data_IF_889795581754
#
_entry.id   IF_889795581754
#
_cell.length_a   1.000
_cell.length_b   1.000
_cell.length_c   1.000
_cell.angle_alpha   90.00
_cell.angle_beta   90.00
_cell.angle_gamma   90.00
#
_symmetry.space_group_name_H-M   'P 1'
#
loop_
_entity.id
_entity.type
_entity.pdbx_description
1 polymer ?
#
# COMPACT_ATOMS: atom_id res chain seq x y z
N UNK A 1 -6.77 -8.18 -39.07
CA UNK A 1 -6.37 -9.72 -38.59
C UNK A 1 -4.45 -9.90 -38.43
N UNK A 2 -4.53 -8.90 -37.71
CA UNK A 2 -3.02 -8.77 -37.85
C UNK A 2 -1.93 -8.46 -36.31
N UNK A 3 -2.59 -8.86 -35.51
CA UNK A 3 -2.54 -8.25 -34.14
C UNK A 3 -1.60 -9.47 -33.51
N UNK A 4 -1.23 -10.43 -34.04
CA UNK A 4 -0.96 -11.80 -33.14
C UNK A 4 0.25 -12.57 -34.11
N UNK A 5 0.88 -12.28 -34.54
CA UNK A 5 2.22 -11.95 -35.66
C UNK A 5 3.29 -12.85 -34.72
N UNK A 6 3.53 -14.03 -34.43
CA UNK A 6 4.14 -14.88 -32.89
C UNK A 6 5.44 -14.38 -33.54
N UNK A 7 6.19 -13.50 -34.64
CA UNK A 7 7.29 -13.95 -35.12
C UNK A 7 8.35 -13.01 -34.58
N UNK A 8 7.75 -12.04 -33.91
CA UNK A 8 8.10 -10.70 -33.57
C UNK A 8 7.94 -10.17 -31.95
N UNK A 9 8.81 -10.84 -31.00
CA UNK A 9 9.22 -10.45 -30.19
C UNK A 9 9.40 -9.03 -29.21
N UNK A 10 8.48 -7.90 -29.95
CA UNK A 10 8.29 -6.79 -29.55
C UNK A 10 7.30 -6.05 -30.33
N UNK A 11 6.43 -7.06 -30.67
CA UNK A 11 4.74 -6.13 -31.36
C UNK A 11 4.16 -4.76 -30.42
N UNK A 12 4.26 -5.61 -29.37
CA UNK A 12 3.35 -4.69 -28.90
C UNK A 12 3.71 -3.64 -28.05
N UNK A 13 5.53 -3.45 -27.88
CA UNK A 13 6.18 -2.67 -27.93
C UNK A 13 6.15 -1.72 -28.57
N UNK A 14 6.43 -2.12 -30.15
CA UNK A 14 6.53 -1.28 -31.24
C UNK A 14 5.37 -0.96 -31.24
N UNK A 15 4.39 -1.24 -31.70
CA UNK A 15 2.65 -0.22 -31.62
C UNK A 15 2.82 0.87 -30.65
N UNK A 16 3.02 0.69 -29.26
CA UNK A 16 3.21 1.50 -28.01
C UNK A 16 3.87 2.87 -28.53
N UNK A 17 5.21 2.55 -28.83
CA UNK A 17 5.95 3.28 -29.13
C UNK A 17 6.18 3.93 -30.66
N UNK A 18 5.26 3.55 -31.47
CA UNK A 18 5.15 4.25 -32.73
C UNK A 18 4.02 4.83 -32.74
N UNK A 19 2.79 5.23 -31.54
CA UNK A 19 1.80 5.80 -30.87
C UNK A 19 2.37 7.02 -30.12
N UNK A 20 3.25 6.84 -29.67
CA UNK A 20 3.10 7.93 -28.71
C UNK A 20 4.91 8.48 -29.05
N UNK A 21 5.55 8.45 -29.97
CA UNK A 21 6.61 8.71 -29.85
C UNK A 21 6.45 10.62 -30.02
N UNK A 22 7.29 11.20 -29.10
CA UNK A 22 7.51 12.19 -29.71
C UNK A 22 6.72 12.68 -28.06
N UNK A 23 5.55 12.04 -27.99
CA UNK A 23 4.59 12.20 -26.79
C UNK A 23 4.56 12.41 -25.39
N UNK A 24 5.46 11.35 -25.13
CA UNK A 24 5.52 10.25 -23.81
C UNK A 24 7.00 9.65 -23.87
N UNK A 25 7.60 10.45 -22.67
CA UNK A 25 9.32 9.92 -22.99
C UNK A 25 9.42 8.14 -22.84
N UNK A 26 10.39 7.90 -23.71
CA UNK A 26 10.45 6.38 -24.23
C UNK A 26 10.64 5.35 -22.76
N UNK A 27 11.34 6.00 -21.95
CA UNK A 27 11.89 4.68 -20.96
C UNK A 27 9.96 4.26 -19.77
N UNK A 28 9.34 5.38 -19.72
CA UNK A 28 7.98 5.58 -19.68
C UNK A 28 7.17 4.54 -20.25
N UNK A 29 7.20 4.14 -21.46
CA UNK A 29 6.25 3.72 -22.46
C UNK A 29 7.06 2.22 -22.61
N UNK A 30 8.32 2.30 -22.64
CA UNK A 30 9.29 0.82 -21.95
C UNK A 30 8.77 -0.08 -20.71
N UNK A 31 8.76 1.11 -19.58
CA UNK A 31 8.40 0.11 -18.32
C UNK A 31 7.00 0.10 -18.55
N UNK A 32 5.90 0.65 -18.86
CA UNK A 32 4.64 0.30 -19.23
C UNK A 32 4.41 -0.99 -19.57
N UNK A 33 4.75 -1.01 -20.96
CA UNK A 33 4.96 -2.38 -21.85
C UNK A 33 5.06 -3.57 -21.09
N UNK A 34 5.98 -3.50 -20.23
CA UNK A 34 6.79 -4.52 -19.19
C UNK A 34 5.99 -4.77 -18.21
N UNK A 35 5.53 -4.02 -17.65
CA UNK A 35 4.11 -3.89 -17.02
C UNK A 35 2.83 -4.66 -17.40
N UNK A 36 2.37 -4.49 -18.20
CA UNK A 36 1.25 -5.01 -19.13
C UNK A 36 2.19 -6.66 -19.56
N UNK A 37 3.25 -6.91 -20.12
CA UNK A 37 2.91 -7.78 -20.26
C UNK A 37 3.21 -8.96 -19.58
N UNK A 38 4.28 -8.25 -18.24
CA UNK A 38 4.07 -9.08 -17.01
C UNK A 38 2.82 -9.48 -16.67
N UNK A 39 2.16 -8.59 -16.27
CA UNK A 39 0.61 -8.57 -15.65
C UNK A 39 -0.22 -9.66 -16.50
N UNK A 40 -0.07 -9.47 -17.92
CA UNK A 40 -0.90 -10.36 -18.97
C UNK A 40 -0.14 -12.37 -18.75
N UNK A 41 1.11 -11.81 -18.50
CA UNK A 41 1.21 -13.35 -18.63
C UNK A 41 1.22 -14.10 -17.31
N UNK A 42 1.16 -13.52 -15.90
CA UNK A 42 0.84 -13.96 -14.65
C UNK A 42 -0.54 -14.27 -15.36
N UNK A 43 -1.40 -14.03 -15.75
CA UNK A 43 -2.66 -13.93 -15.56
C UNK A 43 -3.28 -14.51 -16.85
N UNK A 44 -2.67 -14.94 -18.08
CA UNK A 44 -2.78 -15.66 -18.92
C UNK A 44 -3.67 -16.68 -19.06
N UNK A 45 -3.47 -18.20 -18.35
CA UNK A 45 -4.53 -19.12 -18.03
C UNK A 45 -5.97 -18.45 -17.66
N UNK A 46 -5.66 -17.59 -16.68
CA UNK A 46 -7.21 -17.57 -16.06
C UNK A 46 -8.19 -16.37 -16.93
N UNK A 47 -7.18 -15.64 -18.43
CA UNK A 47 -7.93 -14.83 -19.02
C UNK A 47 -8.53 -15.80 -20.21
N UNK A 48 -7.73 -16.57 -20.49
CA UNK A 48 -8.03 -18.16 -21.36
C UNK A 48 -9.62 -19.18 -20.86
N UNK A 49 -9.58 -19.34 -19.53
CA UNK A 49 -10.59 -19.85 -18.82
C UNK A 49 -11.37 -19.33 -18.84
N UNK A 50 -11.64 -17.66 -18.88
CA UNK A 50 -12.97 -17.02 -18.64
C UNK A 50 -12.72 -16.98 -17.07
N UNK A 51 -12.19 -16.91 -16.43
CA UNK A 51 -12.36 -16.87 -14.49
C UNK A 51 -11.83 -15.60 -14.61
N UNK A 52 -11.66 -14.80 -15.07
CA UNK A 52 -10.45 -13.25 -15.05
C UNK A 52 -10.62 -12.72 -16.11
N UNK A 53 -11.62 -11.11 -16.13
CA UNK A 53 -11.39 -10.33 -16.94
C UNK A 53 -10.59 -9.33 -17.29
N UNK A 54 -10.08 -9.18 -18.30
CA UNK A 54 -8.95 -7.89 -18.56
C UNK A 54 -8.91 -6.41 -17.81
N UNK A 55 -8.03 -6.28 -17.18
CA UNK A 55 -7.74 -5.38 -16.53
C UNK A 55 -8.16 -4.08 -17.30
N UNK A 56 -9.13 -3.13 -16.24
CA UNK A 56 -9.52 -1.91 -16.43
C UNK A 56 -8.57 -1.11 -15.60
N UNK A 57 -8.22 -0.15 -16.36
CA UNK A 57 -7.17 0.83 -15.65
C UNK A 57 -8.15 2.26 -15.28
N UNK A 58 -7.84 2.58 -14.56
CA UNK A 58 -8.20 4.08 -14.23
C UNK A 58 -7.51 5.24 -14.18
N UNK A 59 -8.13 6.39 -14.48
CA UNK A 59 -7.32 7.86 -15.25
C UNK A 59 -6.36 8.08 -14.25
N UNK A 60 -6.24 7.78 -13.15
CA UNK A 60 -5.59 7.75 -11.34
C UNK A 60 -3.87 7.19 -11.51
N UNK A 61 -4.35 6.53 -12.67
CA UNK A 61 -3.23 5.12 -12.34
C UNK A 61 -2.07 5.90 -12.03
N UNK A 62 -0.91 5.09 -10.93
CA UNK A 62 0.67 5.87 -10.88
C UNK A 62 0.99 4.61 -12.18
N UNK A 63 2.01 6.01 -12.49
CA UNK A 63 2.71 5.90 -14.21
C UNK A 63 4.15 5.39 -13.31
N UNK A 64 4.64 4.58 -14.08
CA UNK A 64 6.19 4.08 -14.02
C UNK A 64 7.08 5.28 -13.77
N UNK A 65 7.84 5.33 -13.12
CA UNK A 65 9.30 6.08 -13.17
C UNK A 65 10.51 5.43 -13.19
N UNK A 66 11.48 4.79 -14.30
CA UNK A 66 12.83 4.20 -14.11
C UNK A 66 13.92 4.95 -13.30
N UNK A 67 14.38 4.31 -12.65
CA UNK A 67 15.37 5.38 -11.85
C UNK A 67 16.35 6.29 -12.48
N UNK A 68 16.89 5.85 -13.96
CA UNK A 68 17.25 6.30 -14.78
C UNK A 68 16.52 7.78 -15.59
N UNK A 69 15.79 8.38 -15.05
CA UNK A 69 14.72 9.53 -14.90
C UNK A 69 14.83 10.51 -13.87
N UNK A 70 15.79 10.17 -13.18
CA UNK A 70 15.75 10.91 -11.63
C UNK A 70 17.51 11.11 -11.63
N UNK A 71 17.79 12.37 -11.61
CA UNK A 71 19.18 12.69 -11.60
C UNK A 71 19.49 13.53 -10.42
N UNK A 72 20.69 14.03 -10.34
CA UNK A 72 20.84 15.15 -9.32
C UNK A 72 20.31 15.52 -8.50
N UNK A 73 19.87 14.66 -7.13
CA UNK A 73 19.74 14.49 -6.41
C UNK A 73 20.33 15.12 -5.09
N UNK A 74 19.74 16.03 -4.62
CA UNK A 74 20.49 16.83 -3.27
C UNK A 74 19.65 17.19 -2.48
N UNK A 75 20.04 17.13 -0.94
CA UNK A 75 19.34 18.23 -0.08
C UNK A 75 20.04 19.54 -0.18
N UNK A 76 18.78 20.49 0.23
CA UNK A 76 18.41 21.77 -0.01
C UNK A 76 18.53 22.49 1.21
N UNK A 77 19.35 23.32 1.60
CA UNK A 77 19.45 23.27 3.42
C UNK A 77 18.42 24.75 3.21
N UNK A 78 18.92 25.71 2.10
CA UNK A 78 17.68 27.22 2.63
C UNK A 78 16.61 27.12 2.39
N UNK A 79 15.73 25.25 1.28
CA UNK A 79 14.56 25.72 1.59
C UNK A 79 14.29 24.32 2.19
N UNK A 80 15.41 23.39 2.74
CA UNK A 80 14.95 22.62 3.62
C UNK A 80 14.41 21.02 2.58
N UNK A 81 14.49 20.91 1.98
CA UNK A 81 14.20 20.13 0.92
C UNK A 81 14.76 19.12 -0.15
N UNK A 82 14.62 18.18 -0.27
CA UNK A 82 15.41 17.41 -1.23
C UNK A 82 14.78 17.54 -2.19
N UNK A 83 15.79 18.05 -3.40
CA UNK A 83 15.63 18.23 -4.72
C UNK A 83 16.33 17.58 -5.83
N UNK A 84 15.97 17.42 -7.34
CA UNK A 84 16.07 15.93 -8.10
C UNK A 84 15.65 16.52 -9.46
N UNK A 85 16.09 16.27 -10.53
CA UNK A 85 15.83 16.64 -11.65
C UNK A 85 14.83 15.13 -11.65
N UNK A 86 13.80 15.18 -12.68
CA UNK A 86 12.99 14.44 -13.38
C UNK A 86 12.67 14.67 -15.20
N UNK A 87 13.36 13.57 -15.61
CA UNK A 87 13.27 13.89 -16.86
C UNK A 87 13.79 15.13 -17.61
N UNK A 88 14.71 16.11 -16.57
CA UNK A 88 15.50 16.87 -16.70
C UNK A 88 14.71 18.33 -16.39
N UNK A 89 13.55 18.02 -15.74
CA UNK A 89 12.59 18.83 -15.08
C UNK A 89 13.28 19.31 -13.51
N UNK A 90 13.39 20.10 -12.87
CA UNK A 90 14.00 20.46 -11.86
C UNK A 90 12.87 20.07 -10.58
N UNK A 91 12.13 19.54 -9.59
CA UNK A 91 11.41 18.94 -8.87
C UNK A 91 12.13 19.18 -7.60
N UNK A 92 11.22 19.72 -6.48
CA UNK A 92 11.29 20.13 -4.93
C UNK A 92 10.74 19.02 -4.28
N UNK A 93 11.14 18.21 -3.43
CA UNK A 93 9.58 17.18 -2.33
C UNK A 93 9.66 18.41 -1.65
N UNK A 94 8.06 17.75 -1.05
CA UNK A 94 7.03 18.33 0.20
C UNK A 94 6.94 16.91 0.75
N UNK A 95 7.37 16.73 2.03
CA UNK A 95 7.07 15.90 2.73
C UNK A 95 5.77 15.62 3.87
N UNK A 96 5.94 17.51 4.20
CA UNK A 96 4.44 17.49 4.71
C UNK A 96 5.34 17.55 6.38
N UNK A 97 3.97 17.11 6.88
CA UNK A 97 4.34 16.74 8.47
C UNK A 97 4.65 15.19 8.22
N UNK A 98 6.30 14.75 8.70
CA UNK A 98 6.79 13.68 8.72
C UNK A 98 6.36 12.75 9.92
N UNK A 99 5.93 12.02 10.02
CA UNK A 99 5.85 10.83 11.03
C UNK A 99 6.10 9.72 10.61
N UNK A 100 6.87 9.52 9.38
CA UNK A 100 6.81 8.06 9.09
C UNK A 100 8.27 7.80 8.42
N UNK A 101 9.70 8.94 9.04
CA UNK A 101 10.77 8.67 8.61
C UNK A 101 11.42 8.84 7.36
N UNK A 102 10.37 9.48 6.55
CA UNK A 102 10.59 10.11 5.12
C UNK A 102 11.79 10.57 4.55
N UNK A 103 11.90 11.37 5.60
CA UNK A 103 13.50 12.37 5.73
C UNK A 103 14.48 11.54 6.12
N UNK A 104 14.47 10.73 7.09
CA UNK A 104 15.33 9.92 7.20
C UNK A 104 15.94 8.83 6.25
N UNK A 105 15.09 8.50 5.23
CA UNK A 105 15.67 7.47 4.31
C UNK A 105 15.70 8.15 3.09
N UNK A 106 15.09 9.58 2.62
CA UNK A 106 15.77 10.00 1.72
C UNK A 106 17.39 10.33 2.03
N UNK A 107 17.68 11.05 3.35
CA UNK A 107 18.98 11.10 3.74
C UNK A 107 20.08 9.80 3.63
N UNK A 108 19.51 8.61 3.82
CA UNK A 108 20.05 7.52 3.49
C UNK A 108 20.25 7.28 2.44
N UNK A 109 19.50 7.62 1.50
CA UNK A 109 19.23 7.26 -0.19
C UNK A 109 20.77 8.58 -0.60
N UNK A 110 20.62 9.50 -0.32
CA UNK A 110 21.87 10.20 -0.57
C UNK A 110 23.16 9.94 0.03
N UNK A 111 23.40 9.23 1.36
CA UNK A 111 24.62 8.44 1.59
C UNK A 111 24.91 6.98 1.07
N UNK A 112 24.19 7.05 -0.24
CA UNK A 112 24.01 5.27 -0.98
C UNK A 112 23.97 4.72 -0.08
N UNK A 113 23.02 4.16 0.96
CA UNK A 113 23.06 2.90 2.48
C UNK A 113 21.92 2.82 1.87
N UNK A 114 21.22 3.28 0.98
CA UNK A 114 19.94 2.43 0.52
C UNK A 114 19.87 2.66 -1.28
N UNK A 115 19.34 1.61 -1.77
CA UNK A 115 19.26 1.32 -3.17
C UNK A 115 17.50 2.17 -3.68
N UNK A 116 17.88 3.12 -4.53
CA UNK A 116 16.08 3.91 -5.11
C UNK A 116 15.85 2.64 -6.65
N UNK A 117 14.62 2.06 -6.62
CA UNK A 117 14.33 1.03 -7.51
C UNK A 117 13.23 1.55 -8.52
N UNK A 118 12.99 1.31 -9.35
CA UNK A 118 11.66 1.69 -10.09
C UNK A 118 10.51 2.29 -9.53
N UNK A 119 10.70 3.61 -9.13
CA UNK A 119 8.97 4.08 -8.52
C UNK A 119 8.20 4.73 -9.45
N UNK A 120 7.01 5.20 -8.83
CA UNK A 120 5.79 5.54 -9.46
C UNK A 120 5.38 7.27 -9.77
N UNK A 121 4.84 7.58 -10.44
CA UNK A 121 4.27 9.00 -9.97
C UNK A 121 2.68 8.66 -9.81
N UNK A 122 2.27 9.67 -9.32
CA UNK A 122 0.56 9.39 -9.26
C UNK A 122 0.25 11.27 -9.25
N UNK A 123 -0.98 11.29 -9.98
CA UNK A 123 -1.18 12.74 -10.14
C UNK A 123 -2.58 12.39 -9.52
N UNK A 124 -2.79 13.35 -8.42
CA UNK A 124 -4.26 13.23 -7.48
C UNK A 124 -4.20 14.63 -7.17
N UNK A 125 -5.14 14.95 -7.40
CA UNK A 125 -6.18 16.41 -6.66
C UNK A 125 -5.29 17.39 -7.13
N UNK A 126 -4.88 17.59 -8.16
CA UNK A 126 -3.78 18.60 -8.48
C UNK A 126 -2.76 18.13 -8.23
N UNK A 127 -2.17 17.30 -7.27
CA UNK A 127 -0.83 17.20 -6.52
C UNK A 127 -0.36 16.13 -6.88
N UNK A 128 1.41 16.48 -7.54
CA UNK A 128 1.80 15.21 -7.93
C UNK A 128 2.58 14.53 -6.66
N UNK A 129 2.45 12.66 -6.75
CA UNK A 129 3.05 12.39 -5.95
C UNK A 129 3.71 11.46 -6.31
N UNK A 130 5.08 11.92 -5.74
CA UNK A 130 5.86 10.41 -6.38
C UNK A 130 6.34 9.17 -5.20
N UNK A 131 5.66 7.75 -5.50
CA UNK A 131 5.87 7.00 -4.82
C UNK A 131 7.14 6.34 -5.08
N UNK A 132 7.82 6.52 -4.28
CA UNK A 132 9.31 6.41 -4.24
C UNK A 132 9.74 4.48 -3.79
N UNK A 133 10.41 4.07 -4.35
CA UNK A 133 10.56 2.20 -4.10
C UNK A 133 12.10 2.34 -3.89
N UNK A 134 12.51 1.66 -2.79
CA UNK A 134 13.12 1.79 -2.05
C UNK A 134 13.73 0.25 -2.30
N UNK A 135 15.40 -0.29 -1.98
CA UNK A 135 15.38 -1.74 -1.19
C UNK A 135 15.92 -1.56 -0.19
N UNK A 136 15.83 -2.29 0.72
CA UNK A 136 16.30 -1.91 1.80
C UNK A 136 17.12 -3.64 2.31
N UNK A 137 18.79 -3.36 3.04
CA UNK A 137 19.13 -4.86 3.03
C UNK A 137 17.51 -5.29 4.89
N UNK A 138 17.84 -6.35 4.87
CA UNK A 138 16.90 -7.14 5.82
C UNK A 138 17.79 -6.72 7.04
N UNK A 139 16.55 -6.26 8.15
CA UNK A 139 16.99 -5.42 9.60
C UNK A 139 17.83 -7.43 10.43
N UNK A 140 19.11 -7.19 10.58
CA UNK A 140 19.62 -7.64 11.37
C UNK A 140 19.24 -7.96 13.02
N UNK A 141 18.06 -8.67 13.23
CA UNK A 141 17.87 -9.16 14.74
C UNK A 141 18.76 -11.01 14.76
N UNK A 142 18.93 -10.70 16.31
CA UNK A 142 19.14 -11.82 16.82
C UNK A 142 18.08 -12.77 16.96
N UNK A 143 17.70 -13.97 15.90
CA UNK A 143 16.63 -14.22 15.94
C UNK A 143 16.63 -15.90 16.41
N UNK A 144 15.92 -16.67 16.31
CA UNK A 144 15.90 -18.30 16.53
C UNK A 144 15.09 -19.09 16.09
N UNK A 145 15.51 -19.61 14.98
CA UNK A 145 14.45 -20.24 14.25
C UNK A 145 13.68 -21.35 15.21
N UNK A 146 14.04 -21.73 15.78
CA UNK A 146 13.67 -23.30 16.97
C UNK A 146 12.30 -22.33 17.52
N UNK A 147 12.45 -21.16 18.01
CA UNK A 147 11.24 -20.40 18.83
C UNK A 147 10.27 -20.01 17.91
N UNK A 148 9.10 -20.21 18.21
CA UNK A 148 8.01 -20.41 17.05
C UNK A 148 7.02 -19.33 17.92
N UNK A 149 6.39 -18.29 17.26
CA UNK A 149 5.61 -17.52 18.04
C UNK A 149 4.61 -17.78 17.21
N UNK A 150 3.27 -18.53 17.76
CA UNK A 150 1.42 -18.29 16.96
C UNK A 150 0.87 -17.39 16.88
N UNK A 151 0.21 -16.79 16.14
CA UNK A 151 -0.46 -15.49 15.80
C UNK A 151 -1.63 -15.80 15.66
N UNK A 152 -3.13 -15.63 16.26
CA UNK A 152 -4.66 -16.17 15.63
C UNK A 152 -5.46 -14.48 15.62
N UNK A 153 -5.84 -14.00 14.30
CA UNK A 153 -6.99 -13.18 14.48
C UNK A 153 -8.26 -13.68 15.16
N UNK A 154 -8.60 -12.72 16.20
CA UNK A 154 -9.88 -12.93 17.23
C UNK A 154 -10.77 -11.68 16.70
N UNK A 155 -11.85 -12.36 16.93
CA UNK A 155 -13.11 -11.41 16.92
C UNK A 155 -12.51 -10.24 18.05
N UNK A 156 -12.38 -10.64 19.38
CA UNK A 156 -12.33 -9.33 20.38
C UNK A 156 -10.69 -8.61 20.39
N UNK A 157 -9.98 -9.34 19.63
CA UNK A 157 -8.44 -8.90 20.22
C UNK A 157 -8.41 -8.62 18.40
N UNK A 158 -8.07 -7.71 17.74
CA UNK A 158 -6.91 -7.60 16.40
C UNK A 158 -6.02 -9.06 16.01
N UNK A 159 -5.36 -9.32 17.21
CA UNK A 159 -4.17 -9.99 17.19
C UNK A 159 -4.07 -10.74 18.59
N UNK A 160 -3.89 -12.14 18.63
CA UNK A 160 -3.58 -12.54 19.71
C UNK A 160 -2.47 -13.71 19.30
N UNK A 161 -1.39 -13.43 20.04
CA UNK A 161 0.04 -13.88 19.74
C UNK A 161 0.93 -14.52 21.32
N UNK A 162 1.16 -15.42 20.67
CA UNK A 162 2.00 -16.51 22.17
C UNK A 162 3.04 -16.99 21.71
N UNK A 163 3.86 -16.54 22.38
CA UNK A 163 5.52 -17.36 21.86
C UNK A 163 6.05 -17.67 23.20
N UNK A 164 6.91 -18.05 23.83
CA UNK A 164 8.14 -18.56 25.03
C UNK A 164 6.34 -18.65 26.32
N UNK A 165 5.93 -19.26 25.99
CA UNK A 165 4.69 -18.77 27.13
C UNK A 165 4.25 -17.59 27.67
N UNK A 166 5.03 -16.48 26.41
CA UNK A 166 4.45 -15.06 26.75
C UNK A 166 2.99 -15.14 26.00
N UNK A 167 2.19 -14.57 26.20
CA UNK A 167 0.82 -14.19 25.82
C UNK A 167 0.68 -13.19 25.63
N UNK A 168 0.28 -12.53 24.38
CA UNK A 168 -0.20 -10.81 24.15
C UNK A 168 -1.38 -10.76 23.69
N UNK A 169 -2.10 -9.52 24.02
CA UNK A 169 -3.45 -8.94 23.13
C UNK A 169 -2.88 -7.99 22.42
N UNK A 170 -3.29 -7.91 21.30
CA UNK A 170 -2.87 -6.85 20.66
C UNK A 170 -4.09 -6.11 19.56
N UNK A 171 -4.33 -4.74 20.14
CA UNK A 171 -5.77 -4.25 20.51
C UNK A 171 -6.92 -4.29 20.63
N UNK A 172 -8.09 -3.74 20.47
CA UNK A 172 -9.42 -4.04 20.96
C UNK A 172 -10.76 -4.42 19.91
N UNK A 173 -11.46 -4.68 20.33
CA UNK A 173 -12.50 -4.89 19.23
C UNK A 173 -13.34 -3.21 19.29
N UNK A 174 -13.04 -2.74 21.26
CA UNK A 174 -14.01 -1.65 21.11
C UNK A 174 -13.47 -0.57 20.82
N UNK A 175 -12.08 -0.36 20.56
CA UNK A 175 -11.02 1.08 20.20
C UNK A 175 -11.10 0.89 19.10
N UNK A 176 -10.98 -0.16 18.11
CA UNK A 176 -11.50 -0.14 16.65
C UNK A 176 -12.82 -0.13 16.00
N UNK A 177 -13.35 -0.58 16.54
CA UNK A 177 -14.93 -0.11 15.50
C UNK A 177 -15.98 1.44 16.58
N UNK A 178 -15.18 1.32 17.67
CA UNK A 178 -15.85 2.89 18.28
C UNK A 178 -15.30 3.94 17.47
N UNK A 179 -14.15 3.78 17.21
CA UNK A 179 -13.74 5.03 16.50
C UNK A 179 -14.47 5.43 14.63
N UNK A 180 -14.41 3.99 14.18
CA UNK A 180 -14.63 3.57 12.94
C UNK A 180 -16.19 4.31 13.06
N UNK A 181 -17.24 3.63 14.15
CA UNK A 181 -18.74 4.23 14.23
C UNK A 181 -18.81 5.52 14.38
N UNK A 182 -18.09 6.25 14.79
CA UNK A 182 -18.47 7.71 14.96
C UNK A 182 -17.78 8.21 13.57
N UNK A 183 -16.67 8.25 12.71
CA UNK A 183 -16.27 8.06 11.59
C UNK A 183 -17.52 8.43 10.57
N UNK A 184 -18.45 7.02 10.40
CA UNK A 184 -19.71 6.77 10.15
C UNK A 184 -21.15 7.73 10.40
N UNK A 185 -21.05 7.70 11.48
CA UNK A 185 -21.76 8.83 11.93
C UNK A 185 -21.93 10.14 11.41
N UNK A 186 -20.81 10.54 11.92
CA UNK A 186 -20.47 11.84 11.48
C UNK A 186 -20.58 11.91 9.64
N UNK A 187 -20.06 11.21 8.74
CA UNK A 187 -20.08 11.08 7.35
C UNK A 187 -21.86 11.43 7.34
N UNK A 188 -22.68 10.66 8.08
CA UNK A 188 -24.04 10.08 7.35
C UNK A 188 -24.54 11.12 7.94
N UNK A 189 -24.59 12.45 9.39
CA UNK A 189 -24.70 13.41 10.00
C UNK A 189 -24.91 14.39 8.39
N UNK A 190 -23.77 14.46 7.56
CA UNK A 190 -23.35 15.25 6.66
C UNK A 190 -24.07 14.96 5.44
N UNK A 191 -24.26 13.67 4.98
CA UNK A 191 -24.95 13.24 4.48
C UNK A 191 -26.51 13.85 4.00
N UNK A 192 -27.03 13.04 5.25
CA UNK A 192 -28.46 13.74 5.57
C UNK A 192 -28.69 14.74 5.79
N UNK A 193 -28.01 16.09 5.86
CA UNK A 193 -27.79 17.38 5.87
C UNK A 193 -27.95 18.13 4.91
N UNK A 194 -26.95 17.33 3.57
CA UNK A 194 -26.98 17.55 2.21
C UNK A 194 -28.66 17.51 1.69
N UNK A 195 -29.26 16.48 1.75
CA UNK A 195 -30.48 16.04 1.19
C UNK A 195 -31.51 17.11 2.01
N UNK A 196 -31.76 17.77 3.15
CA UNK A 196 -32.37 18.76 3.75
C UNK A 196 -31.88 19.87 3.07
N UNK A 197 -30.68 20.44 2.23
CA UNK A 197 -30.45 21.63 2.16
C UNK A 197 -31.12 22.01 0.29
N UNK A 198 -32.16 22.90 0.67
CA UNK A 198 -33.10 23.75 -0.70
C UNK A 198 -32.32 24.40 -1.70
N UNK A 199 -30.65 25.38 -1.26
CA UNK A 199 -30.36 26.10 -2.07
C UNK A 199 -29.01 25.21 -2.49
N UNK A 200 -28.72 26.07 -4.01
CA UNK A 200 -27.38 24.82 -4.17
C UNK A 200 -25.92 25.13 -3.75
N UNK A 201 -25.73 26.80 -2.97
CA UNK A 201 -24.88 27.46 -2.24
C UNK A 201 -24.34 26.51 -1.03
N UNK A 202 -25.59 26.00 -0.06
CA UNK A 202 -25.74 25.12 0.88
C UNK A 202 -25.28 23.85 0.55
N UNK A 203 -25.89 22.99 -0.28
CA UNK A 203 -25.53 21.41 -0.85
C UNK A 203 -23.91 21.61 -1.25
N UNK A 204 -23.58 22.48 -1.77
CA UNK A 204 -22.14 22.37 -2.30
C UNK A 204 -21.01 22.45 -1.36
N UNK A 205 -21.05 23.06 -0.32
CA UNK A 205 -20.47 23.70 1.06
C UNK A 205 -20.58 22.72 1.58
N UNK A 206 -21.51 21.63 2.01
CA UNK A 206 -21.60 20.35 2.32
C UNK A 206 -21.26 19.47 1.81
N UNK A 207 -21.04 19.23 0.65
CA UNK A 207 -21.05 17.96 -0.12
C UNK A 207 -19.09 18.15 -0.25
N UNK A 208 -18.46 19.70 -0.29
CA UNK A 208 -17.18 19.79 0.20
C UNK A 208 -16.62 19.09 1.76
N UNK A 209 -17.39 19.16 2.30
CA UNK A 209 -17.26 18.69 3.57
C UNK A 209 -17.27 17.26 3.93
N UNK A 210 -18.32 16.11 3.08
CA UNK A 210 -18.39 15.07 2.95
C UNK A 210 -17.24 14.96 2.19
N UNK A 211 -16.27 15.20 1.00
CA UNK A 211 -15.40 15.27 0.26
C UNK A 211 -14.03 15.02 0.90
N UNK A 212 -13.97 15.80 1.85
CA UNK A 212 -12.64 15.64 3.12
C UNK A 212 -12.92 14.61 4.08
N UNK A 213 -14.02 14.07 4.56
CA UNK A 213 -14.20 12.96 5.15
C UNK A 213 -14.29 11.63 4.21
N UNK A 214 -14.23 11.69 3.02
CA UNK A 214 -14.61 10.65 2.55
C UNK A 214 -13.34 9.43 2.80
N UNK A 215 -12.02 9.91 2.63
CA UNK A 215 -11.06 8.71 3.18
C UNK A 215 -10.79 8.72 4.42
N UNK A 216 -11.52 9.50 5.58
CA UNK A 216 -10.87 9.10 7.03
C UNK A 216 -11.11 7.54 7.22
N UNK A 217 -12.05 7.27 7.58
CA UNK A 217 -12.47 5.71 7.63
C UNK A 217 -10.78 4.89 7.32
N UNK A 218 -10.94 4.85 5.81
CA UNK A 218 -10.05 3.83 5.13
C UNK A 218 -8.60 4.29 5.78
N UNK A 219 -8.39 5.84 5.90
CA UNK A 219 -6.83 6.17 6.61
C UNK A 219 -6.63 5.48 8.06
N UNK A 220 -7.56 5.61 9.04
CA UNK A 220 -7.80 5.33 9.94
C UNK A 220 -7.21 3.85 9.85
N UNK A 221 -8.29 2.52 9.67
CA UNK A 221 -8.34 1.50 9.20
C UNK A 221 -6.88 0.96 8.74
N UNK A 222 -6.23 1.40 7.97
CA UNK A 222 -4.86 1.25 7.46
C UNK A 222 -3.69 1.22 8.21
N UNK A 223 -3.72 2.67 8.81
CA UNK A 223 -3.08 3.32 10.33
C UNK A 223 -3.21 2.11 11.88
N UNK A 224 -4.66 1.35 11.84
CA UNK A 224 -4.76 0.89 13.05
C UNK A 224 -3.80 -0.85 12.59
N UNK A 225 -4.19 -1.28 11.38
CA UNK A 225 -3.24 -2.35 11.35
C UNK A 225 -1.82 -2.11 10.78
N UNK A 226 -1.50 -0.96 10.36
CA UNK A 226 0.09 -0.62 10.62
C UNK A 226 0.41 -1.01 12.14
N UNK A 227 -0.37 -0.10 12.54
CA UNK A 227 0.25 -0.14 14.43
C UNK A 227 0.51 -1.55 14.88
N UNK A 228 -1.12 -2.46 14.38
CA UNK A 228 -1.28 -3.88 14.89
C UNK A 228 -0.06 -4.94 14.12
N UNK A 229 0.16 -4.54 13.23
CA UNK A 229 1.33 -5.16 12.62
C UNK A 229 2.69 -4.62 13.40
N UNK A 230 3.09 -4.18 13.43
CA UNK A 230 4.17 -3.44 14.08
C UNK A 230 4.63 -4.18 15.81
N UNK A 231 3.35 -3.94 16.42
CA UNK A 231 3.20 -4.62 17.68
C UNK A 231 3.48 -5.68 17.82
N UNK A 232 3.14 -6.85 16.83
CA UNK A 232 3.47 -8.37 16.58
C UNK A 232 4.70 -8.35 16.17
N UNK A 233 5.08 -7.86 15.26
CA UNK A 233 6.23 -8.25 14.79
C UNK A 233 7.61 -7.85 16.03
N UNK A 234 7.47 -6.41 16.66
CA UNK A 234 7.87 -6.20 18.06
C UNK A 234 7.95 -7.33 18.72
N UNK A 235 7.17 -7.56 19.12
CA UNK A 235 6.39 -8.84 19.94
C UNK A 235 7.92 -10.35 19.55
N UNK A 236 7.64 -10.64 18.24
CA UNK A 236 8.29 -11.45 18.00
C UNK A 236 9.97 -11.15 17.71
N UNK A 237 10.03 -10.35 17.67
CA UNK A 237 11.48 -9.84 17.73
C UNK A 237 12.01 -9.85 19.57
N UNK A 238 11.28 -9.39 20.20
CA UNK A 238 11.49 -9.21 21.60
C UNK A 238 11.14 -11.26 22.34
N UNK A 239 10.95 -11.84 21.57
CA UNK A 239 10.99 -13.08 22.22
C UNK A 239 11.89 -14.15 21.19
N UNK A 240 12.52 -13.31 20.50
CA UNK A 240 13.62 -13.76 20.00
C UNK A 240 12.92 -14.88 18.59
N UNK A 241 11.38 -15.18 18.64
CA UNK A 241 11.49 -15.85 17.54
C UNK A 241 11.19 -15.85 15.93
N UNK A 242 12.02 -16.26 15.11
CA UNK A 242 12.50 -16.80 13.67
C UNK A 242 11.51 -17.38 13.18
N UNK A 243 10.52 -17.90 14.04
CA UNK A 243 9.28 -18.16 13.04
C UNK A 243 8.21 -17.56 13.60
N UNK A 244 7.07 -17.19 12.67
CA UNK A 244 5.62 -16.65 12.95
C UNK A 244 4.71 -17.43 12.27
N UNK A 245 3.95 -18.17 12.82
CA UNK A 245 2.59 -19.35 11.85
C UNK A 245 1.65 -18.12 12.62
N UNK A 246 0.85 -18.08 11.19
CA UNK A 246 -0.44 -17.18 11.20
C UNK A 246 -1.38 -18.39 11.26
N UNK A 247 -2.56 -18.78 12.45
CA UNK A 247 -3.41 -19.60 12.22
C UNK A 247 -4.21 -18.85 10.99
N UNK A 248 -4.69 -20.03 10.02
CA UNK A 248 -6.26 -20.16 9.35
C UNK A 248 -7.37 -19.59 10.01
N UNK A 249 -8.32 -18.97 9.44
CA UNK A 249 -9.48 -18.26 9.63
C UNK A 249 -10.55 -18.54 9.37
N UNK A 250 -11.01 -20.21 9.09
CA UNK A 250 -11.38 -20.40 7.61
C UNK A 250 -12.73 -20.85 8.99
N UNK A 251 -12.02 -21.55 9.65
CA UNK A 251 -13.26 -21.92 11.09
C UNK A 251 -14.29 -20.70 11.44
N UNK A 252 -13.87 -19.41 11.36
CA UNK A 252 -14.37 -18.04 12.06
C UNK A 252 -14.77 -17.34 10.94
N UNK A 253 -15.10 -18.06 10.03
CA UNK A 253 -16.21 -17.38 8.45
C UNK A 253 -17.41 -17.67 9.30
N UNK A 254 -18.03 -19.04 9.47
CA UNK A 254 -19.44 -19.52 10.10
C UNK A 254 -19.96 -18.03 11.42
N UNK A 255 -19.26 -18.28 12.10
CA UNK A 255 -19.41 -17.30 12.97
C UNK A 255 -19.52 -15.88 12.57
N UNK A 256 -18.87 -15.31 11.76
CA UNK A 256 -17.89 -14.69 11.11
C UNK A 256 -19.97 -13.95 10.64
N UNK A 257 -20.23 -14.90 9.71
CA UNK A 257 -21.58 -14.52 8.98
C UNK A 257 -22.95 -13.83 10.28
N UNK A 258 -22.55 -14.56 10.97
CA UNK A 258 -23.70 -14.30 12.26
C UNK A 258 -23.13 -12.77 12.91
N UNK A 259 -21.69 -12.50 12.89
CA UNK A 259 -21.64 -11.39 13.70
C UNK A 259 -21.03 -10.31 12.24
N UNK A 260 -21.90 -10.17 11.37
CA UNK A 260 -21.53 -9.74 10.22
C UNK A 260 -20.67 -8.45 9.81
N UNK A 261 -21.53 -7.39 10.95
CA UNK A 261 -20.75 -6.38 11.57
C UNK A 261 -19.28 -6.08 11.84
N UNK A 262 -18.56 -7.24 12.30
CA UNK A 262 -17.36 -7.34 13.09
C UNK A 262 -16.33 -7.75 11.73
N UNK A 263 -16.83 -8.60 10.88
CA UNK A 263 -15.71 -9.18 9.76
C UNK A 263 -15.99 -8.04 8.38
N UNK A 264 -17.13 -7.32 8.04
CA UNK A 264 -16.94 -6.39 7.15
C UNK A 264 -16.27 -5.58 7.16
N UNK A 265 -15.73 -5.10 8.71
CA UNK A 265 -14.92 -4.49 8.97
C UNK A 265 -13.28 -4.45 9.57
N UNK A 266 -13.01 -6.07 9.30
CA UNK A 266 -11.66 -6.48 9.75
C UNK A 266 -11.29 -6.70 8.57
N UNK A 267 -10.17 -5.58 7.51
CA UNK A 267 -10.02 -5.94 6.50
C UNK A 267 -8.46 -7.20 6.57
N UNK A 268 -8.73 -8.64 6.82
CA UNK A 268 -7.62 -9.08 7.41
C UNK A 268 -6.92 -9.59 5.92
N UNK A 269 -6.88 -9.36 4.96
CA UNK A 269 -6.27 -9.64 3.76
C UNK A 269 -5.05 -8.35 3.98
N UNK A 270 -5.33 -7.06 4.26
CA UNK A 270 -4.35 -6.31 4.13
C UNK A 270 -3.97 -6.41 5.68
N UNK A 271 -4.30 -6.83 6.52
CA UNK A 271 -3.51 -6.98 7.57
C UNK A 271 -2.12 -8.21 7.91
N UNK A 272 -2.94 -9.37 7.06
CA UNK A 272 -1.66 -10.10 6.56
C UNK A 272 -0.68 -9.92 5.54
N UNK A 273 -1.50 -8.87 4.67
CA UNK A 273 -0.15 -8.55 4.05
C UNK A 273 1.04 -7.31 4.28
N UNK A 274 0.22 -6.55 5.84
CA UNK A 274 1.31 -5.87 6.57
C UNK A 274 2.29 -6.66 7.54
N UNK A 275 2.03 -7.88 7.45
CA UNK A 275 2.16 -8.45 8.81
C UNK A 275 3.36 -9.12 8.10
N UNK A 276 3.04 -9.99 6.30
CA UNK A 276 4.20 -10.35 5.54
C UNK A 276 5.54 -9.57 5.32
N UNK A 277 5.13 -8.22 4.94
CA UNK A 277 6.59 -7.43 4.60
C UNK A 277 7.49 -6.90 5.54
N UNK A 278 6.42 -7.21 7.26
CA UNK A 278 7.27 -6.75 7.95
C UNK A 278 8.01 -8.11 8.57
N UNK A 279 7.40 -8.57 8.36
CA UNK A 279 7.97 -10.55 8.72
C UNK A 279 9.43 -10.48 8.24
N UNK A 280 9.59 -10.09 6.97
CA UNK A 280 10.39 -10.34 5.94
C UNK A 280 11.12 -9.35 5.84
N UNK A 281 11.28 -7.67 6.37
CA UNK A 281 11.90 -7.06 6.60
C UNK A 281 12.73 -7.24 7.90
N UNK A 282 11.92 -8.10 8.63
CA UNK A 282 12.80 -8.51 10.21
C UNK A 282 13.58 -9.65 10.20
N UNK A 283 13.32 -10.36 8.85
CA UNK A 283 14.19 -11.57 8.45
C UNK A 283 13.19 -12.94 9.14
N UNK A 284 12.21 -12.70 9.74
CA UNK A 284 11.10 -13.69 10.30
C UNK A 284 10.02 -14.80 9.33
N UNK A 285 10.37 -15.95 9.02
CA UNK A 285 9.80 -16.99 7.73
C UNK A 285 8.22 -16.71 9.17
N UNK A 286 7.37 -15.90 8.35
CA UNK A 286 6.12 -15.93 7.83
C UNK A 286 4.96 -17.87 7.26
N UNK A 287 4.89 -18.46 8.17
CA UNK A 287 3.83 -19.36 8.04
C UNK A 287 2.45 -19.59 7.65
N UNK A 288 1.69 -18.97 6.97
CA UNK A 288 0.00 -19.07 7.13
C UNK A 288 -0.41 -20.32 7.51
N UNK A 289 -1.41 -21.26 8.16
CA UNK A 289 -1.64 -22.21 8.14
C UNK A 289 -2.57 -22.34 8.04
#
# INVERSE_FOLDING_TARGET
>A
MGLFDRSKTGTTARMVFDRFKGEIPTDILGSLNNTIQSTFSKNKADYWQGTKSLRNYKRDIPIPLPVKCISKMRYDEETKAFCFNMFAIPVKTYLGKDYTDKRVIMERLLKEEIKLCTSQIQVKDRKIFWLAVFEFEKEKYYLKPEIIAEASLSLEHPIVAKANNVRINIGTKEEFLYRRLAIQASQKRIQDSITYARSGKGAKRKQKALYKTENLESRYVSNRLHVYSRQLINFCIKQQAGTLILKNQEDKIGIAKEQGFVLRNWNYYELQTKIRYKAEKAGIELIIG
#
